data_IF_496029199548
#
_entry.id   IF_496029199548
#
_cell.length_a   1.000
_cell.length_b   1.000
_cell.length_c   1.000
_cell.angle_alpha   90.00
_cell.angle_beta   90.00
_cell.angle_gamma   90.00
#
_symmetry.space_group_name_H-M   'P 1'
#
loop_
_entity.id
_entity.type
_entity.pdbx_description
1 polymer ?
#
# COMPACT_ATOMS: atom_id res chain seq x y z
N UNK A 1 0.37 20.33 -5.42
CA UNK A 1 -0.38 19.95 -6.26
C UNK A 1 -1.76 18.82 -5.69
N UNK A 2 -2.60 18.78 -6.00
CA UNK A 2 -3.48 17.90 -5.01
C UNK A 2 -3.09 15.69 -5.65
N UNK A 3 -2.88 15.92 -6.62
CA UNK A 3 -2.09 14.29 -7.07
C UNK A 3 -1.05 14.13 -6.36
N UNK A 4 0.20 15.19 -5.64
CA UNK A 4 0.55 15.04 -5.43
C UNK A 4 0.83 14.57 -3.92
N UNK A 5 -0.52 15.16 -3.11
CA UNK A 5 -1.15 14.89 -1.60
C UNK A 5 -1.77 13.69 -1.95
N UNK A 6 -2.51 13.10 -2.60
CA UNK A 6 -3.08 12.18 -2.87
C UNK A 6 -1.92 10.84 -2.70
N UNK A 7 -0.90 10.93 -3.63
CA UNK A 7 0.37 10.04 -3.35
C UNK A 7 0.65 9.71 -2.00
N UNK A 8 1.19 11.53 -1.37
CA UNK A 8 1.72 11.30 -0.31
C UNK A 8 1.19 10.28 0.87
N UNK A 9 -0.73 10.79 0.99
CA UNK A 9 -1.47 9.62 1.70
C UNK A 9 -1.58 8.05 0.91
N UNK A 10 -1.33 7.78 -0.20
CA UNK A 10 -1.64 6.90 -0.57
C UNK A 10 -0.24 5.91 -0.57
N UNK A 11 0.68 6.87 -0.29
CA UNK A 11 2.08 5.68 0.13
C UNK A 11 1.71 5.00 1.93
N UNK A 12 1.99 6.38 2.81
CA UNK A 12 1.47 6.48 4.28
C UNK A 12 0.85 5.54 4.35
N UNK A 13 -0.74 5.25 3.82
CA UNK A 13 -1.79 4.23 4.38
C UNK A 13 -0.74 2.59 3.71
N UNK A 14 -0.02 2.71 2.72
CA UNK A 14 0.95 1.60 2.66
C UNK A 14 1.53 1.16 3.26
N UNK A 15 2.30 1.83 3.82
CA UNK A 15 3.04 1.84 5.65
C UNK A 15 2.65 1.36 6.50
N UNK A 16 1.76 2.20 7.01
CA UNK A 16 0.80 1.43 8.04
C UNK A 16 0.13 0.15 7.59
N UNK A 17 -0.21 -0.48 6.76
CA UNK A 17 -0.74 -1.56 6.71
C UNK A 17 0.41 -3.03 6.33
N UNK A 18 1.68 -2.30 5.73
CA UNK A 18 2.80 -3.20 6.29
C UNK A 18 3.15 -2.93 7.60
N UNK A 19 3.12 -2.57 8.31
CA UNK A 19 3.35 -2.52 9.92
C UNK A 19 2.28 -3.07 10.68
N UNK A 20 1.32 -3.29 10.36
CA UNK A 20 -0.24 -3.95 10.59
C UNK A 20 -0.01 -5.65 10.16
N UNK A 21 0.55 -5.50 9.07
CA UNK A 21 0.49 -7.26 8.59
C UNK A 21 1.79 -8.36 9.22
N UNK A 22 2.83 -6.83 9.81
CA UNK A 22 3.96 -7.42 9.97
C UNK A 22 3.62 -7.88 11.69
N UNK A 23 2.88 -6.76 12.55
CA UNK A 23 2.51 -7.13 13.45
C UNK A 23 0.64 -8.35 14.10
N UNK A 24 0.63 -8.88 13.30
CA UNK A 24 -0.44 -9.68 12.96
C UNK A 24 0.70 -11.05 12.69
N UNK A 25 1.67 -11.05 11.72
CA UNK A 25 2.49 -12.19 11.95
C UNK A 25 3.39 -12.54 12.86
N UNK A 26 3.75 -11.73 13.87
CA UNK A 26 4.79 -11.51 15.06
C UNK A 26 3.72 -12.30 16.17
N UNK A 27 2.26 -12.24 16.24
CA UNK A 27 1.36 -12.34 16.98
C UNK A 27 0.74 -13.91 16.94
N UNK A 28 0.66 -14.25 15.59
CA UNK A 28 -0.26 -15.55 15.20
C UNK A 28 0.67 -16.59 14.78
N UNK A 29 2.21 -15.97 14.27
CA UNK A 29 3.38 -17.05 13.47
C UNK A 29 4.26 -17.52 15.28
N UNK A 30 4.67 -18.98 15.29
CA UNK A 30 3.96 -19.82 14.28
C UNK A 30 2.84 -20.67 14.56
N UNK A 31 2.37 -20.06 16.07
CA UNK A 31 0.87 -20.94 16.60
C UNK A 31 -0.12 -21.14 15.68
N UNK A 32 -0.44 -20.11 15.12
CA UNK A 32 -1.68 -20.01 14.41
C UNK A 32 -1.78 -19.66 12.91
N UNK A 33 -1.54 -20.39 12.19
CA UNK A 33 -0.64 -20.24 10.45
C UNK A 33 -2.54 -20.03 9.54
N UNK A 34 -3.02 -20.67 9.91
CA UNK A 34 -4.95 -20.36 9.35
C UNK A 34 -5.20 -19.37 9.80
N UNK A 35 -5.33 -18.95 10.94
CA UNK A 35 -5.84 -17.68 11.29
C UNK A 35 -4.79 -16.71 10.73
N UNK A 36 -3.77 -16.53 11.05
CA UNK A 36 -2.90 -15.31 10.20
C UNK A 36 -3.40 -15.70 8.52
N UNK A 37 -3.20 -16.72 7.50
CA UNK A 37 -3.82 -16.34 6.69
C UNK A 37 -5.06 -15.99 6.29
N UNK A 38 -6.19 -16.32 6.88
CA UNK A 38 -7.58 -15.49 6.69
C UNK A 38 -7.53 -14.32 6.80
N UNK A 39 -7.04 -13.57 8.36
CA UNK A 39 -6.92 -12.61 8.05
C UNK A 39 -5.90 -11.64 7.88
N UNK A 40 -4.73 -12.02 6.90
CA UNK A 40 -4.01 -11.38 6.37
C UNK A 40 -4.72 -11.59 4.78
N UNK A 41 -5.67 -11.87 4.26
CA UNK A 41 -6.23 -11.99 2.86
C UNK A 41 -6.75 -10.47 2.57
N UNK A 42 -7.61 -10.23 3.36
CA UNK A 42 -8.22 -9.03 3.13
C UNK A 42 -7.24 -7.42 3.33
N UNK A 43 -6.10 -7.53 4.17
CA UNK A 43 -5.38 -6.58 4.14
C UNK A 43 -4.16 -6.70 3.10
N UNK A 44 -3.57 -7.85 2.69
CA UNK A 44 -2.80 -8.10 1.07
C UNK A 44 -3.50 -7.77 0.01
N UNK A 45 -4.97 -7.87 0.24
CA UNK A 45 -5.65 -6.96 -1.60
C UNK A 45 -5.57 -6.32 -1.67
N UNK A 46 -5.87 -5.47 -0.38
CA UNK A 46 -6.07 -3.99 0.04
C UNK A 46 -4.80 -3.07 -0.43
N UNK A 47 -3.37 -3.47 0.04
CA UNK A 47 -2.17 -3.46 -0.66
C UNK A 47 -1.97 -3.38 -1.87
N UNK A 48 -2.53 -4.46 -2.37
CA UNK A 48 -2.50 -5.00 -3.86
C UNK A 48 -3.26 -3.14 -4.34
N UNK A 49 -3.90 -2.70 -4.27
CA UNK A 49 -5.41 -1.74 -4.87
C UNK A 49 -4.28 -0.34 -4.76
N UNK A 50 -3.76 -0.28 -3.12
CA UNK A 50 -3.00 1.03 -3.03
C UNK A 50 -1.42 1.05 -3.83
N UNK A 51 -0.83 0.34 -3.90
CA UNK A 51 0.36 -0.35 -4.95
C UNK A 51 -0.17 0.59 -6.20
N UNK A 52 -1.58 -0.44 -6.87
CA UNK A 52 -1.56 0.29 -8.17
C UNK A 52 -2.01 1.98 -8.25
N UNK A 53 -2.76 2.24 -7.19
CA UNK A 53 -2.77 3.45 -7.49
C UNK A 53 -1.72 4.51 -6.91
N UNK A 54 -0.75 4.31 -6.33
CA UNK A 54 0.68 4.60 -6.72
C UNK A 54 1.27 4.70 -7.86
N UNK A 55 1.11 3.70 -8.66
CA UNK A 55 1.78 3.68 -10.05
C UNK A 55 0.97 4.20 -10.77
N UNK A 56 -0.50 4.88 -10.81
CA UNK A 56 -1.19 5.41 -11.62
C UNK A 56 -0.66 7.00 -11.32
N UNK A 57 -0.97 7.51 -10.23
CA UNK A 57 -0.56 8.66 -9.35
C UNK A 57 0.45 9.03 -9.89
N UNK A 58 1.76 8.18 -10.26
CA UNK A 58 2.78 8.66 -10.13
C UNK A 58 3.04 9.13 -11.87
N UNK A 59 2.25 7.92 -12.69
CA UNK A 59 2.48 8.15 -13.81
C UNK A 59 1.96 9.24 -14.18
N UNK A 60 0.69 9.72 -13.63
CA UNK A 60 -0.06 10.99 -13.75
C UNK A 60 0.68 11.98 -14.21
N UNK A 61 1.03 12.62 -12.72
CA UNK A 61 2.56 13.27 -12.35
C UNK A 61 3.52 12.96 -13.19
N UNK A 62 4.47 12.71 -13.60
CA UNK A 62 5.33 12.16 -14.85
C UNK A 62 5.06 13.04 -15.89
N UNK A 63 3.71 12.53 -16.36
CA UNK A 63 2.76 13.01 -17.30
C UNK A 63 2.44 13.94 -18.05
N UNK A 64 1.80 14.46 -16.78
CA UNK A 64 1.82 16.28 -15.87
C UNK A 64 2.44 17.22 -15.80
N UNK A 65 4.31 16.72 -16.11
CA UNK A 65 5.25 17.13 -15.93
C UNK A 65 5.93 17.43 -17.43
N UNK A 66 5.46 18.74 -18.18
CA UNK A 66 6.77 18.97 -19.55
C UNK A 66 7.61 18.78 -19.18
N UNK A 67 8.26 17.70 -19.30
CA UNK A 67 10.22 18.26 -19.57
C UNK A 67 10.43 18.84 -20.33
N UNK A 68 10.90 19.99 -19.64
CA UNK A 68 11.26 21.57 -20.58
C UNK A 68 12.05 20.82 -21.38
N UNK A 69 12.41 20.76 -22.47
CA UNK A 69 13.12 21.10 -23.76
C UNK A 69 13.58 22.26 -24.21
#
# INVERSE_FOLDING_TARGET
MKTELILTQTVEQLEHMNEALAALRRELLPGQPKKFAILAESPLEEMRRLQAEVEQLTTQIATATPVAA
#
